data_IF_968234508880
#
_entry.id   IF_968234508880
#
_cell.length_a   1.000
_cell.length_b   1.000
_cell.length_c   1.000
_cell.angle_alpha   90.00
_cell.angle_beta   90.00
_cell.angle_gamma   90.00
#
_symmetry.space_group_name_H-M   'P 1'
#
loop_
_entity.id
_entity.type
_entity.pdbx_description
1 polymer ?
#
# COMPACT_ATOMS: atom_id res chain seq x y z
N UNK A 1 -10.48 9.76 6.81
CA UNK A 1 -10.36 8.48 6.45
C UNK A 1 -11.04 7.42 6.87
N UNK A 2 -11.69 6.51 6.07
CA UNK A 2 -12.98 6.11 6.05
C UNK A 2 -12.36 4.57 7.11
N UNK A 3 -13.86 4.57 7.98
CA UNK A 3 -13.11 2.94 8.71
C UNK A 3 -14.36 2.09 8.41
N UNK A 4 -13.25 0.66 7.69
CA UNK A 4 -13.77 0.07 7.44
C UNK A 4 -14.28 -1.28 8.25
N UNK A 5 -14.95 -1.99 8.48
CA UNK A 5 -15.51 -3.27 9.16
C UNK A 5 -14.38 -4.65 8.30
N UNK A 6 -13.67 -5.04 8.68
CA UNK A 6 -13.09 -6.54 7.99
C UNK A 6 -13.87 -7.89 8.28
N UNK A 7 -14.21 -8.58 7.17
CA UNK A 7 -15.08 -9.84 7.80
C UNK A 7 -13.24 -10.99 7.87
N UNK A 8 -13.13 -10.64 9.45
CA UNK A 8 -12.67 -12.13 10.11
C UNK A 8 -12.12 -13.46 9.76
N UNK A 9 -13.70 -14.02 9.59
CA UNK A 9 -13.69 -14.84 9.36
C UNK A 9 -13.46 -15.21 7.82
N UNK A 10 -13.69 -14.47 6.81
CA UNK A 10 -13.35 -14.53 5.49
C UNK A 10 -11.90 -14.62 5.86
N UNK A 11 -10.80 -13.57 6.37
CA UNK A 11 -9.45 -13.54 6.70
C UNK A 11 -9.09 -15.12 7.07
N UNK A 12 -9.56 -15.96 7.71
CA UNK A 12 -8.91 -17.01 8.27
C UNK A 12 -9.50 -18.65 6.73
N UNK A 13 -10.31 -18.02 5.88
CA UNK A 13 -10.86 -18.85 5.25
C UNK A 13 -9.41 -18.81 4.45
N UNK A 14 -8.68 -17.24 3.84
CA UNK A 14 -7.80 -17.82 3.20
C UNK A 14 -6.36 -18.76 3.58
N UNK A 15 -6.26 -19.07 4.66
CA UNK A 15 -5.20 -19.51 5.14
C UNK A 15 -5.69 -20.64 6.12
N UNK A 16 -6.94 -20.61 6.57
CA UNK A 16 -7.39 -21.58 7.96
C UNK A 16 -6.90 -21.34 9.20
N UNK A 17 -5.88 -19.91 9.35
CA UNK A 17 -5.24 -19.98 10.18
C UNK A 17 -5.36 -17.70 10.37
N UNK A 18 -5.88 -17.44 11.46
CA UNK A 18 -5.99 -16.09 11.77
C UNK A 18 -4.44 -15.52 11.72
N UNK A 19 -3.57 -16.08 12.28
CA UNK A 19 -2.31 -15.59 12.80
C UNK A 19 -1.12 -15.21 11.24
N UNK A 20 -1.72 -16.51 10.50
CA UNK A 20 -1.06 -16.19 8.86
C UNK A 20 -1.66 -15.31 8.30
N UNK A 21 -3.03 -15.02 8.00
CA UNK A 21 -3.82 -14.16 7.49
C UNK A 21 -3.07 -12.97 8.03
N UNK A 22 -2.88 -12.61 8.99
CA UNK A 22 -2.58 -11.23 9.64
C UNK A 22 -0.90 -10.83 9.34
N UNK A 23 -0.02 -11.93 9.46
CA UNK A 23 0.84 -12.25 9.11
C UNK A 23 1.44 -11.56 8.00
N UNK A 24 0.56 -12.74 6.95
CA UNK A 24 0.89 -11.94 5.35
C UNK A 24 0.21 -10.96 5.22
N UNK A 25 -1.03 -10.27 5.27
CA UNK A 25 -1.16 -8.58 5.61
C UNK A 25 -0.30 -7.76 5.94
N UNK A 26 0.57 -7.82 7.21
CA UNK A 26 1.49 -7.34 7.54
C UNK A 26 2.60 -6.95 6.60
N UNK A 27 3.01 -7.98 6.43
CA UNK A 27 4.26 -7.87 5.14
C UNK A 27 3.33 -7.64 4.05
N UNK A 28 2.42 -7.55 3.06
CA UNK A 28 2.16 -6.89 2.02
C UNK A 28 2.30 -5.84 2.51
N UNK A 29 1.53 -5.57 3.74
CA UNK A 29 1.07 -3.73 3.95
C UNK A 29 2.29 -2.92 3.65
N UNK A 30 3.57 -3.52 4.22
CA UNK A 30 4.45 -3.14 4.37
C UNK A 30 5.50 -2.60 2.64
N UNK A 31 4.93 -3.47 2.24
CA UNK A 31 5.36 -3.55 0.73
C UNK A 31 4.70 -2.57 -0.20
N UNK A 32 3.20 -2.60 0.34
CA UNK A 32 2.27 -1.29 -0.68
C UNK A 32 3.11 -0.40 -0.13
N UNK A 33 3.01 -0.43 1.15
CA UNK A 33 3.61 1.03 1.71
C UNK A 33 4.93 1.97 1.40
N UNK A 34 5.78 1.09 1.24
CA UNK A 34 7.40 1.19 0.42
C UNK A 34 6.49 1.42 -1.06
N UNK A 35 6.31 0.83 -1.64
CA UNK A 35 6.26 0.97 -3.19
C UNK A 35 5.67 2.55 -3.57
N UNK A 36 4.56 3.25 -2.56
CA UNK A 36 3.75 4.09 -2.76
C UNK A 36 4.69 5.47 -2.24
N UNK A 37 5.73 5.05 -0.90
CA UNK A 37 6.32 6.04 -0.65
C UNK A 37 7.61 6.77 -1.72
N UNK A 38 8.05 5.29 -2.70
CA UNK A 38 9.16 5.40 -3.72
C UNK A 38 8.66 5.87 -4.84
N UNK A 39 7.18 5.72 -5.19
CA UNK A 39 6.06 6.54 -6.55
C UNK A 39 6.25 8.19 -6.07
N UNK A 40 5.75 8.47 -4.62
CA UNK A 40 5.60 9.70 -4.11
C UNK A 40 6.95 10.51 -3.97
N UNK A 41 7.85 9.97 -3.45
CA UNK A 41 9.24 10.51 -3.69
C UNK A 41 10.09 10.80 -5.04
N UNK A 42 9.57 10.09 -6.02
CA UNK A 42 9.65 9.61 -7.26
C UNK A 42 9.29 11.22 -7.79
N UNK A 43 8.11 11.43 -7.86
CA UNK A 43 6.97 12.15 -7.89
C UNK A 43 7.50 14.03 -7.50
N UNK A 44 7.89 13.59 -6.36
CA UNK A 44 8.36 15.22 -5.60
C UNK A 44 9.82 15.62 -6.36
N UNK A 45 10.60 14.58 -5.91
CA UNK A 45 11.65 14.33 -6.58
C UNK A 45 11.89 15.78 -7.85
N UNK A 46 10.76 15.00 -9.16
CA UNK A 46 10.50 15.48 -9.93
C UNK A 46 10.60 17.21 -9.84
N UNK A 47 9.51 17.67 -8.79
CA UNK A 47 9.85 18.81 -8.32
C UNK A 47 10.75 19.71 -8.14
N UNK A 48 11.82 18.94 -7.14
CA UNK A 48 12.87 19.72 -6.87
C UNK A 48 13.65 20.18 -7.43
N UNK A 49 13.78 18.94 -8.61
CA UNK A 49 14.83 19.25 -9.96
C UNK A 49 14.63 21.08 -10.58
N UNK A 50 13.41 21.59 -10.67
CA UNK A 50 13.03 22.90 -10.97
C UNK A 50 12.64 24.12 -9.74
N UNK A 51 13.56 23.77 -8.67
CA UNK A 51 13.72 24.74 -7.66
C UNK A 51 13.46 26.50 -8.11
N UNK A 52 14.00 27.01 -9.54
CA UNK A 52 13.62 28.37 -9.54
C UNK A 52 12.19 28.61 -9.83
N UNK A 53 11.64 27.46 -10.46
CA UNK A 53 9.89 27.61 -10.96
C UNK A 53 9.13 27.20 -9.45
N UNK A 54 9.65 26.76 -8.43
CA UNK A 54 9.42 26.15 -7.02
C UNK A 54 8.44 28.24 -6.89
N UNK A 55 8.48 28.85 -7.17
CA UNK A 55 8.00 29.82 -6.37
C UNK A 55 6.83 30.72 -7.38
N UNK A 56 6.94 29.07 -8.92
CA UNK A 56 5.44 30.20 -10.14
C UNK A 56 4.42 29.29 -8.75
N UNK A 57 3.23 29.85 -8.60
CA UNK A 57 1.82 29.61 -7.94
C UNK A 57 1.78 28.35 -8.80
N UNK A 58 1.66 28.26 -10.55
CA UNK A 58 1.00 26.91 -10.99
C UNK A 58 1.88 25.62 -10.42
N UNK A 59 2.99 25.68 -10.14
CA UNK A 59 3.77 24.80 -9.80
C UNK A 59 3.95 24.36 -8.75
N UNK A 60 3.34 25.06 -7.40
CA UNK A 60 3.09 25.11 -6.75
C UNK A 60 1.84 24.16 -6.21
N UNK A 61 0.73 24.42 -7.04
CA UNK A 61 -0.69 23.86 -7.38
C UNK A 61 -0.38 22.60 -7.63
N UNK A 62 0.38 22.19 -8.81
CA UNK A 62 0.74 20.91 -9.22
C UNK A 62 1.21 20.05 -8.22
N UNK A 63 2.70 20.59 -7.54
CA UNK A 63 2.85 19.40 -6.26
C UNK A 63 1.67 19.15 -4.98
N UNK A 64 1.38 20.31 -4.66
CA UNK A 64 -0.02 20.18 -3.79
C UNK A 64 -1.24 18.81 -4.50
N UNK A 65 -1.32 19.02 -5.75
CA UNK A 65 -2.33 18.02 -6.52
C UNK A 65 -1.37 16.82 -5.99
N UNK A 66 -0.43 16.21 -6.06
CA UNK A 66 0.34 15.17 -6.14
C UNK A 66 0.28 15.15 -4.92
N UNK A 67 0.61 15.67 -3.83
CA UNK A 67 0.42 15.33 -2.27
C UNK A 67 -1.37 14.76 -2.41
N UNK A 68 -2.65 15.59 -2.60
CA UNK A 68 -3.27 15.22 -2.12
C UNK A 68 -3.54 13.77 -3.10
N UNK A 69 -3.47 13.91 -3.97
CA UNK A 69 -3.61 13.00 -4.69
C UNK A 69 -3.36 11.45 -4.01
N UNK A 70 -2.12 11.34 -3.37
CA UNK A 70 -1.46 10.33 -2.36
C UNK A 70 -2.54 10.38 -1.58
N UNK A 71 -2.73 11.42 -0.78
CA UNK A 71 -3.73 11.60 0.54
C UNK A 71 -4.47 10.49 0.40
N UNK A 72 -5.47 10.55 -0.79
CA UNK A 72 -6.86 10.30 -1.01
C UNK A 72 -6.83 8.63 -1.20
N UNK A 73 -5.84 8.19 -1.66
CA UNK A 73 -5.06 6.95 -1.71
C UNK A 73 -5.83 5.63 -0.73
N UNK A 74 -6.50 4.89 -0.89
CA UNK A 74 -6.37 3.47 0.47
C UNK A 74 -5.25 3.58 1.00
N UNK A 75 -5.40 3.36 2.73
CA UNK A 75 -4.11 3.31 3.09
C UNK A 75 -3.37 1.65 2.83
N UNK A 76 -2.79 1.47 3.15
CA UNK A 76 -1.86 0.17 2.40
C UNK A 76 -1.80 -1.48 3.13
N UNK A 77 -2.79 -1.41 4.16
CA UNK A 77 -3.56 -2.27 5.24
C UNK A 77 -4.61 -2.38 4.32
N UNK A 78 -5.67 -1.28 4.06
CA UNK A 78 -6.66 -1.24 3.18
C UNK A 78 -6.75 -1.93 1.99
N UNK A 79 -5.63 -1.62 1.22
CA UNK A 79 -5.49 -2.35 0.06
C UNK A 79 -4.80 -4.22 -0.07
N UNK A 80 -4.04 -4.13 0.68
CA UNK A 80 -3.85 -5.78 1.33
C UNK A 80 -4.63 -6.27 2.02
N UNK A 81 -5.62 -5.93 2.78
CA UNK A 81 -6.70 -6.68 3.07
C UNK A 81 -7.39 -7.20 1.42
N UNK A 82 -7.97 -5.71 0.57
CA UNK A 82 -8.44 -6.24 -0.96
C UNK A 82 -8.06 -7.08 -1.45
N UNK A 83 -6.64 -6.79 -1.92
CA UNK A 83 -5.45 -8.04 -2.28
C UNK A 83 -5.82 -9.51 -1.88
N UNK A 84 -5.91 -9.83 -0.54
CA UNK A 84 -6.36 -11.25 0.15
C UNK A 84 -7.22 -11.21 -0.44
N UNK A 85 -8.87 -10.56 -0.60
CA UNK A 85 -10.13 -11.16 -0.77
C UNK A 85 -9.53 -11.47 -1.80
N UNK A 86 -9.40 -10.90 -2.55
CA UNK A 86 -9.37 -11.27 -4.53
C UNK A 86 -8.26 -11.94 -4.77
N UNK A 87 -7.73 -12.80 -4.14
CA UNK A 87 -6.85 -13.69 -4.27
C UNK A 87 -5.41 -12.87 -4.81
N UNK A 88 -4.90 -12.19 -4.90
CA UNK A 88 -3.99 -11.31 -5.91
C UNK A 88 -2.77 -11.39 -4.84
N UNK A 89 -2.76 -11.71 -3.56
CA UNK A 89 -1.24 -11.58 -2.77
C UNK A 89 -0.85 -13.31 -2.93
N UNK A 90 0.26 -13.66 -3.78
CA UNK A 90 1.07 -14.65 -3.59
C UNK A 90 1.64 -14.68 -2.26
N UNK A 91 1.69 -15.61 -1.51
CA UNK A 91 2.69 -15.78 -0.51
C UNK A 91 3.30 -17.42 -0.34
N UNK A 92 4.10 -17.94 0.00
CA UNK A 92 5.10 -18.98 0.80
C UNK A 92 4.72 -19.23 2.43
N UNK A 93 4.38 -20.82 2.55
CA UNK A 93 4.69 -20.77 3.58
C UNK A 93 5.79 -21.71 3.52
N UNK A 94 6.80 -21.41 4.41
CA UNK A 94 8.05 -22.34 5.04
C UNK A 94 7.97 -23.59 4.80
N UNK A 95 6.93 -24.01 5.85
CA UNK A 95 6.92 -25.17 6.51
C UNK A 95 6.54 -26.21 5.75
N UNK A 96 5.25 -25.68 4.51
CA UNK A 96 4.84 -26.49 3.64
C UNK A 96 6.21 -27.20 2.40
N UNK A 97 6.76 -25.83 1.90
CA UNK A 97 7.60 -25.68 1.24
C UNK A 97 8.97 -26.91 1.55
N UNK A 98 8.92 -27.53 2.69
CA UNK A 98 9.74 -28.03 3.01
C UNK A 98 9.79 -29.71 3.05
N UNK A 99 8.11 -29.62 2.95
CA UNK A 99 8.29 -30.81 3.24
C UNK A 99 8.29 -31.82 1.62
N UNK A 100 8.66 -31.31 0.19
CA UNK A 100 8.95 -31.63 -1.02
C UNK A 100 10.73 -32.33 -1.03
#
# INVERSE_FOLDING_TARGET
MAIKTVDVDGLVDHTGNLFESVAILAKRSRQVASLMKNELDNKLAYFEGFEPELEDPRFQEEQTRVSIEYEVKPEPTEIAIQEMFDNEIYFRDPSAGTED
#
